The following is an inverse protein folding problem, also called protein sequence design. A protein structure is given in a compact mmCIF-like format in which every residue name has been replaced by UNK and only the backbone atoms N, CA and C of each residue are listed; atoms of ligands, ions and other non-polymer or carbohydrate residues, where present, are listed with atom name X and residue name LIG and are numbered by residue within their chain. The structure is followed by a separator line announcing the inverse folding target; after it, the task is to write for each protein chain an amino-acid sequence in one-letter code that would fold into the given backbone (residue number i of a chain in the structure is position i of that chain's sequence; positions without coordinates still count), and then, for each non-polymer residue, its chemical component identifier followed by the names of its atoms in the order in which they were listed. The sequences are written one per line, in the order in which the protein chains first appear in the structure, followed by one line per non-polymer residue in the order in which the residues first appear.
data_IF_538010478148
#
_entry.id   IF_538010478148
#
_cell.length_a   1.000
_cell.length_b   1.000
_cell.length_c   1.000
_cell.angle_alpha   90.00
_cell.angle_beta   90.00
_cell.angle_gamma   90.00
#
_symmetry.space_group_name_H-M   'P 1'
#
loop_
_entity.id
_entity.type
_entity.pdbx_description
1 polymer ?
#
# COMPACT_ATOMS: atom_id res chain seq x y z
N UNK A 1 -47.94 17.66 -32.30
CA UNK A 1 -48.39 16.49 -32.13
C UNK A 1 -49.73 15.72 -33.04
N UNK A 2 -49.99 14.87 -33.70
CA UNK A 2 -51.39 14.77 -34.34
C UNK A 2 -51.90 13.64 -33.71
N UNK A 3 -52.61 14.36 -32.30
CA UNK A 3 -53.74 13.22 -31.43
C UNK A 3 -54.42 12.55 -32.06
N UNK A 4 -55.18 12.32 -33.30
CA UNK A 4 -56.10 11.63 -34.21
C UNK A 4 -55.88 10.42 -33.96
N UNK A 5 -57.26 9.78 -34.06
CA UNK A 5 -57.32 8.44 -34.23
C UNK A 5 -56.59 8.17 -34.96
N UNK A 6 -56.63 8.10 -36.07
CA UNK A 6 -55.18 7.76 -37.70
C UNK A 6 -53.82 8.04 -37.46
N UNK A 7 -53.54 9.52 -36.41
CA UNK A 7 -52.45 8.71 -35.82
C UNK A 7 -52.02 8.21 -34.77
N UNK A 8 -52.52 7.96 -33.55
CA UNK A 8 -52.59 7.11 -33.13
C UNK A 8 -52.56 5.44 -33.28
N UNK A 9 -53.26 5.01 -34.37
CA UNK A 9 -52.94 3.80 -35.08
C UNK A 9 -52.05 3.39 -35.79
N UNK A 10 -51.53 4.38 -36.59
CA UNK A 10 -50.63 4.45 -37.88
C UNK A 10 -48.59 4.23 -36.82
N UNK A 11 -48.67 5.34 -35.38
CA UNK A 11 -47.44 5.39 -34.44
C UNK A 11 -47.52 4.02 -33.97
N UNK A 12 -48.90 3.21 -33.31
CA UNK A 12 -48.87 1.81 -32.87
C UNK A 12 -48.73 0.66 -33.85
N UNK A 13 -48.69 0.95 -35.43
CA UNK A 13 -48.31 0.18 -36.24
C UNK A 13 -47.07 -0.13 -36.35
N UNK A 14 -46.28 1.53 -36.58
CA UNK A 14 -44.87 1.12 -36.68
C UNK A 14 -44.24 0.66 -35.09
N UNK A 15 -45.07 1.02 -33.99
CA UNK A 15 -44.43 0.58 -32.70
C UNK A 15 -44.39 -1.02 -32.75
N UNK A 16 -45.36 -1.57 -33.30
CA UNK A 16 -45.67 -3.14 -33.15
C UNK A 16 -45.15 -3.96 -34.41
N UNK A 17 -44.61 -2.89 -35.75
CA UNK A 17 -43.59 -3.54 -36.46
C UNK A 17 -42.56 -4.90 -36.06
N UNK A 18 -42.57 -5.59 -36.68
CA UNK A 18 -41.83 -7.08 -36.71
C UNK A 18 -40.24 -6.74 -36.62
N UNK A 19 -40.02 -5.60 -37.22
CA UNK A 19 -38.63 -4.73 -37.67
C UNK A 19 -38.14 -4.50 -36.06
N UNK A 20 -38.93 -3.75 -35.57
CA UNK A 20 -38.98 -2.82 -33.81
C UNK A 20 -38.36 -3.73 -33.03
N UNK A 21 -39.37 -4.54 -32.80
CA UNK A 21 -39.49 -5.57 -31.78
C UNK A 21 -38.51 -6.65 -32.07
N UNK A 22 -37.53 -6.82 -33.17
CA UNK A 22 -36.08 -7.12 -33.63
C UNK A 22 -35.12 -6.65 -32.61
N UNK A 23 -34.91 -5.12 -33.42
CA UNK A 23 -34.19 -4.17 -32.87
C UNK A 23 -33.88 -4.30 -31.70
N UNK A 24 -35.33 -3.95 -30.65
CA UNK A 24 -35.74 -4.05 -29.48
C UNK A 24 -34.85 -5.48 -28.79
N UNK A 25 -35.11 -6.16 -28.93
CA UNK A 25 -34.83 -7.46 -28.78
C UNK A 25 -33.26 -7.93 -28.94
N UNK A 26 -32.48 -7.25 -30.10
CA UNK A 26 -31.05 -7.08 -30.58
C UNK A 26 -30.67 -6.10 -29.37
N UNK A 27 -30.89 -4.78 -28.93
CA UNK A 27 -30.09 -4.42 -28.23
C UNK A 27 -30.43 -4.57 -26.76
N UNK A 28 -31.42 -4.56 -26.55
CA UNK A 28 -31.26 -5.49 -25.09
C UNK A 28 -30.54 -7.07 -25.04
N UNK A 29 -30.45 -7.79 -25.89
CA UNK A 29 -28.83 -8.52 -25.57
C UNK A 29 -27.64 -8.02 -26.16
N UNK A 30 -27.48 -7.37 -26.67
CA UNK A 30 -26.23 -6.64 -26.61
C UNK A 30 -26.32 -5.88 -24.82
N UNK A 31 -26.94 -5.42 -24.64
CA UNK A 31 -26.60 -4.72 -23.40
C UNK A 31 -26.61 -5.95 -22.18
N UNK A 32 -27.21 -7.06 -22.82
CA UNK A 32 -26.70 -7.72 -21.15
C UNK A 32 -25.52 -8.83 -21.59
N UNK A 33 -25.15 -8.69 -22.83
CA UNK A 33 -23.94 -9.62 -23.39
C UNK A 33 -22.65 -8.40 -22.48
N UNK A 34 -22.64 -7.17 -22.63
CA UNK A 34 -21.84 -5.98 -22.47
C UNK A 34 -21.86 -5.92 -20.61
N UNK A 35 -22.81 -5.98 -20.24
CA UNK A 35 -23.22 -6.43 -18.69
C UNK A 35 -22.27 -7.60 -17.80
N UNK A 36 -22.18 -8.64 -18.75
CA UNK A 36 -21.99 -9.92 -18.51
C UNK A 36 -20.38 -9.56 -18.76
N UNK A 37 -19.81 -9.64 -19.22
CA UNK A 37 -18.56 -8.80 -19.75
C UNK A 37 -18.03 -7.98 -19.03
N UNK A 38 -18.46 -6.87 -18.55
CA UNK A 38 -18.39 -5.74 -17.15
C UNK A 38 -17.91 -6.82 -16.16
N UNK A 39 -18.99 -7.12 -15.93
CA UNK A 39 -18.46 -8.18 -14.63
C UNK A 39 -17.20 -9.42 -15.17
N UNK A 40 -17.61 -9.69 -15.89
CA UNK A 40 -15.95 -11.00 -16.37
C UNK A 40 -14.90 -10.19 -16.17
N UNK A 41 -15.03 -9.71 -16.56
CA UNK A 41 -13.41 -8.77 -16.43
C UNK A 41 -13.15 -8.16 -15.32
N UNK A 42 -14.85 -7.60 -14.38
CA UNK A 42 -13.91 -7.20 -12.56
C UNK A 42 -14.13 -8.70 -11.80
N UNK A 43 -14.13 -10.01 -12.22
CA UNK A 43 -14.05 -11.06 -11.29
C UNK A 43 -12.53 -11.55 -11.92
N UNK A 44 -11.99 -11.51 -13.37
CA UNK A 44 -10.78 -12.13 -13.55
C UNK A 44 -9.59 -11.06 -12.77
N UNK A 45 -10.16 -9.89 -13.03
CA UNK A 45 -9.36 -8.54 -12.23
C UNK A 45 -8.99 -9.19 -10.58
N UNK A 46 -9.81 -9.08 -10.44
CA UNK A 46 -9.93 -10.10 -8.71
C UNK A 46 -9.11 -10.89 -8.15
N UNK A 47 -9.22 -11.90 -9.11
CA UNK A 47 -8.57 -13.40 -9.28
C UNK A 47 -7.49 -13.07 -9.31
N UNK A 48 -6.20 -11.55 -10.56
CA UNK A 48 -5.71 -11.47 -10.95
C UNK A 48 -4.74 -10.74 -9.84
N UNK A 49 -5.62 -9.82 -9.32
CA UNK A 49 -4.97 -9.26 -7.75
C UNK A 49 -5.07 -10.17 -6.83
N UNK A 50 -5.55 -11.24 -6.76
CA UNK A 50 -5.27 -12.34 -5.06
C UNK A 50 -3.85 -12.87 -5.61
N UNK A 51 -3.42 -13.54 -6.84
CA UNK A 51 -2.86 -14.23 -7.70
C UNK A 51 -1.17 -13.83 -7.72
N UNK A 52 -1.36 -12.14 -7.60
CA UNK A 52 -0.47 -11.50 -7.31
C UNK A 52 0.05 -11.47 -6.13
N UNK A 53 -0.75 -11.13 -5.31
CA UNK A 53 -0.55 -10.82 -3.74
C UNK A 53 -0.36 -12.04 -2.95
N UNK A 54 -1.21 -13.23 -3.46
CA UNK A 54 -0.01 -14.54 -2.72
C UNK A 54 1.24 -14.82 -3.74
N UNK A 55 1.50 -14.50 -4.01
CA UNK A 55 2.58 -14.63 -5.13
C UNK A 55 3.61 -13.58 -4.35
N UNK A 56 3.23 -12.86 -3.97
CA UNK A 56 4.38 -11.81 -3.29
C UNK A 56 4.56 -12.09 -1.63
N UNK A 57 3.52 -12.73 -1.17
CA UNK A 57 3.71 -13.36 0.35
C UNK A 57 4.26 -14.79 -0.16
N UNK A 58 4.65 -15.23 -0.92
CA UNK A 58 4.73 -16.61 -1.13
C UNK A 58 6.23 -16.64 -1.54
N UNK A 59 6.46 -14.87 -1.77
CA UNK A 59 7.97 -14.83 -2.08
C UNK A 59 8.88 -14.37 -0.98
N UNK A 60 7.89 -14.02 0.03
CA UNK A 60 8.63 -13.24 1.27
C UNK A 60 9.40 -14.14 1.88
N UNK A 61 10.59 -13.40 2.44
CA UNK A 61 11.52 -14.11 3.64
C UNK A 61 10.81 -14.33 4.67
N UNK A 62 11.15 -15.23 5.80
CA UNK A 62 11.00 -15.15 6.99
C UNK A 62 11.98 -14.67 7.79
N UNK A 63 11.38 -13.23 8.50
CA UNK A 63 12.24 -12.14 9.61
C UNK A 63 12.13 -12.93 10.67
N UNK A 64 13.12 -13.26 10.86
CA UNK A 64 13.45 -13.63 12.58
C UNK A 64 13.37 -12.05 13.38
N UNK A 65 13.68 -12.21 14.44
CA UNK A 65 13.59 -11.32 15.84
C UNK A 65 15.22 -10.98 15.34
N UNK A 66 16.28 -11.72 15.37
CA UNK A 66 17.69 -11.52 15.12
C UNK A 66 18.14 -10.72 13.94
N UNK A 67 17.56 -10.88 12.94
CA UNK A 67 17.49 -10.13 11.82
C UNK A 67 17.12 -8.80 11.28
N UNK A 68 16.62 -8.43 12.81
CA UNK A 68 16.36 -6.69 13.02
C UNK A 68 16.82 -6.08 14.15
N UNK A 69 17.58 -6.63 14.20
CA UNK A 69 18.84 -5.77 15.27
C UNK A 69 19.80 -5.03 14.65
N UNK A 70 20.01 -3.79 15.11
CA UNK A 70 20.59 -2.93 14.86
C UNK A 70 22.16 -3.12 14.90
N UNK A 71 22.95 -3.42 13.37
CA UNK A 71 24.10 -4.18 13.12
C UNK A 71 24.92 -2.43 12.87
N UNK A 72 26.13 -2.89 14.08
CA UNK A 72 27.43 -1.48 14.13
C UNK A 72 27.29 -1.04 15.47
N UNK A 73 27.51 -1.52 16.22
CA UNK A 73 27.86 -1.36 17.67
C UNK A 73 29.64 -0.75 17.83
N UNK A 74 29.88 0.34 18.73
CA UNK A 74 31.18 1.00 18.78
C UNK A 74 32.07 -0.42 19.95
N UNK A 75 32.86 -0.87 19.31
CA UNK A 75 33.76 -1.56 20.35
C UNK A 75 34.77 -0.59 21.38
N UNK A 76 34.16 -1.17 22.89
CA UNK A 76 34.57 -0.34 24.02
C UNK A 76 36.00 -1.52 24.53
N UNK A 77 36.82 -0.96 24.85
CA UNK A 77 37.77 -1.82 25.12
C UNK A 77 38.27 -1.10 26.77
N UNK A 78 37.91 -2.52 27.88
CA UNK A 78 38.10 -2.32 29.23
C UNK A 78 39.67 -1.99 29.95
N UNK A 79 39.67 -1.64 30.96
CA UNK A 79 41.09 -2.37 31.73
C UNK A 79 40.50 -3.40 32.73
N UNK A 80 41.82 -4.16 32.94
CA UNK A 80 41.74 -4.89 34.14
C UNK A 80 40.80 -5.12 35.29
N UNK A 81 40.32 -3.49 35.66
CA UNK A 81 39.51 -3.28 37.00
C UNK A 81 38.25 -2.62 36.05
N UNK A 82 38.20 -2.91 35.21
CA UNK A 82 37.00 -2.33 34.41
C UNK A 82 36.38 -0.64 33.78
N UNK A 83 37.53 0.00 34.23
CA UNK A 83 37.25 1.10 33.21
C UNK A 83 37.56 1.05 32.03
N UNK A 84 37.20 1.74 31.20
CA UNK A 84 36.69 2.12 29.86
C UNK A 84 38.04 2.99 29.68
N UNK A 85 38.66 2.33 28.55
CA UNK A 85 39.94 2.81 28.51
C UNK A 85 40.09 3.49 26.82
N UNK A 86 39.17 2.96 25.57
CA UNK A 86 39.12 3.47 24.55
C UNK A 86 37.91 2.95 23.75
N UNK A 87 37.33 3.55 22.74
CA UNK A 87 36.37 3.07 22.08
C UNK A 87 36.32 2.73 20.77
N UNK A 88 36.67 1.63 20.00
CA UNK A 88 36.70 1.50 18.60
C UNK A 88 35.42 2.15 17.67
N UNK A 89 34.97 3.23 16.92
CA UNK A 89 33.83 3.41 16.51
C UNK A 89 34.17 3.70 14.60
N UNK A 90 33.36 2.37 14.28
CA UNK A 90 33.53 1.85 12.71
C UNK A 90 32.47 3.08 12.14
N UNK A 91 33.14 3.70 10.63
CA UNK A 91 31.94 4.12 9.97
C UNK A 91 30.68 3.66 10.13
N UNK A 92 29.64 4.62 10.92
CA UNK A 92 27.96 5.18 11.37
C UNK A 92 28.06 3.57 12.22
N UNK A 93 28.98 3.11 12.91
CA UNK A 93 28.66 2.43 14.40
C UNK A 93 28.69 3.17 15.38
N UNK A 94 28.79 4.63 15.94
CA UNK A 94 28.85 5.20 17.03
C UNK A 94 27.31 5.15 17.96
N UNK A 95 26.93 3.74 17.97
CA UNK A 95 25.69 3.32 18.74
C UNK A 95 25.96 2.67 19.89
N UNK A 96 25.19 3.11 21.04
CA UNK A 96 25.20 1.90 22.14
C UNK A 96 23.93 1.32 22.45
N UNK A 97 23.89 0.05 22.73
CA UNK A 97 22.70 -0.47 23.00
C UNK A 97 22.51 -0.15 24.34
N UNK A 98 20.81 0.39 24.80
CA UNK A 98 20.90 0.39 25.89
C UNK A 98 18.93 -0.57 26.76
N UNK A 99 18.83 -0.78 27.24
CA UNK A 99 17.84 -1.32 27.95
C UNK A 99 16.88 -0.76 27.66
N UNK A 100 15.54 -1.35 27.27
CA UNK A 100 14.09 -0.77 27.58
C UNK A 100 13.79 0.12 29.11
N UNK A 101 14.24 -0.38 29.81
CA UNK A 101 14.22 0.37 31.06
C UNK A 101 14.59 1.97 31.40
N UNK A 102 15.91 2.07 30.90
CA UNK A 102 17.04 3.07 30.54
C UNK A 102 16.48 4.62 29.86
N UNK A 103 15.54 3.88 28.69
CA UNK A 103 14.64 4.58 27.68
C UNK A 103 13.40 5.65 28.75
N UNK A 104 13.68 7.04 28.65
CA UNK A 104 12.27 7.33 29.58
C UNK A 104 10.39 7.18 28.88
N UNK A 105 9.72 6.82 29.06
CA UNK A 105 8.57 6.85 28.42
C UNK A 105 7.82 7.87 27.57
N UNK A 106 8.23 8.73 27.48
CA UNK A 106 8.00 10.19 26.68
C UNK A 106 8.78 10.06 25.53
N UNK A 107 9.84 9.20 25.47
CA UNK A 107 10.87 9.10 24.17
C UNK A 107 10.08 8.43 23.09
N UNK A 108 9.62 7.25 23.50
CA UNK A 108 8.81 6.33 22.61
C UNK A 108 7.85 7.12 22.31
N UNK A 109 6.66 8.14 22.98
CA UNK A 109 5.65 8.84 22.47
C UNK A 109 5.65 9.44 21.69
N UNK A 110 7.00 10.38 21.50
CA UNK A 110 7.06 11.51 21.14
C UNK A 110 7.69 10.86 19.63
N UNK A 111 8.32 9.52 19.46
CA UNK A 111 8.67 8.79 18.26
C UNK A 111 7.19 8.12 17.78
N UNK A 112 6.63 7.83 18.15
CA UNK A 112 4.97 7.35 17.84
C UNK A 112 4.32 8.45 17.30
N UNK A 113 4.46 9.94 18.37
CA UNK A 113 3.56 11.28 17.92
C UNK A 113 3.88 11.51 16.55
N UNK A 114 4.57 11.31 15.92
CA UNK A 114 5.75 11.89 15.15
C UNK A 114 5.84 11.28 13.46
N UNK A 115 6.17 10.15 14.03
CA UNK A 115 6.39 8.58 12.61
C UNK A 115 4.87 7.96 12.60
N UNK A 116 4.09 7.89 13.47
CA UNK A 116 3.11 6.94 12.83
C UNK A 116 2.37 7.31 14.52
N UNK A 117 1.57 7.88 14.23
CA UNK A 117 0.73 8.64 15.09
C UNK A 117 -0.49 7.36 15.92
N UNK A 118 -0.67 6.46 14.72
CA UNK A 118 -1.65 5.06 15.26
C UNK A 118 -1.19 3.43 15.27
N UNK A 119 0.50 3.94 15.56
CA UNK A 119 0.94 2.59 15.66
C UNK A 119 0.34 1.41 16.12
N UNK A 120 -0.30 1.98 17.99
CA UNK A 120 -0.57 0.84 18.27
C UNK A 120 -2.00 0.58 17.82
N UNK A 121 -2.41 0.98 16.40
CA UNK A 121 -3.83 0.82 16.02
C UNK A 121 -4.14 -0.17 14.80
N UNK A 122 -2.81 -0.52 14.70
CA UNK A 122 -3.08 -1.08 13.39
C UNK A 122 -1.75 -2.11 13.49
N UNK A 123 -1.43 -3.02 12.79
CA UNK A 123 -0.71 -4.17 12.56
C UNK A 123 0.62 -3.80 11.84
N UNK A 124 1.50 -2.88 11.67
CA UNK A 124 2.64 -2.79 10.95
C UNK A 124 1.91 -1.73 9.66
N UNK A 125 1.00 -1.90 8.95
CA UNK A 125 0.50 -1.25 7.78
C UNK A 125 -0.64 -0.21 8.44
N UNK A 126 -0.57 0.93 7.90
CA UNK A 126 -1.52 1.69 8.34
C UNK A 126 -2.17 2.30 7.00
N UNK A 127 -3.43 1.36 6.67
CA UNK A 127 -4.39 1.51 5.33
C UNK A 127 -5.18 2.87 5.41
N UNK A 128 -5.45 3.42 6.69
CA UNK A 128 -5.79 5.02 6.81
C UNK A 128 -4.77 5.65 6.17
N UNK A 129 -3.83 6.01 6.66
CA UNK A 129 -2.55 6.59 6.14
C UNK A 129 -2.43 6.47 4.73
N UNK A 130 -2.49 5.34 4.00
CA UNK A 130 -2.15 5.10 2.90
C UNK A 130 -2.92 5.77 2.09
N UNK A 131 -4.36 5.37 2.50
CA UNK A 131 -5.39 6.21 1.64
C UNK A 131 -5.88 7.72 1.90
N UNK A 132 -5.03 8.44 2.68
CA UNK A 132 -5.26 9.81 2.69
C UNK A 132 -3.96 10.48 1.93
N UNK A 133 -2.40 9.56 1.97
CA UNK A 133 -1.78 10.10 1.37
C UNK A 133 -2.19 10.13 -0.01
N UNK A 134 -1.81 8.95 -0.74
CA UNK A 134 -3.19 8.99 -1.83
C UNK A 134 -4.31 10.01 -2.50
N UNK A 135 -5.05 10.31 -1.83
CA UNK A 135 -5.77 11.37 -1.87
C UNK A 135 -5.05 12.49 -1.92
N UNK A 136 -4.41 12.67 -0.98
CA UNK A 136 -3.73 13.99 -1.10
C UNK A 136 -2.70 14.21 -2.37
N UNK A 137 -1.79 13.09 -2.43
CA UNK A 137 -0.57 13.14 -3.58
C UNK A 137 -1.90 13.64 -4.87
N UNK A 138 -3.16 12.88 -5.42
CA UNK A 138 -4.39 13.46 -6.05
C UNK A 138 -4.75 14.53 -6.28
N UNK A 139 -5.03 15.36 -5.33
CA UNK A 139 -5.47 16.67 -5.10
C UNK A 139 -4.32 17.27 -5.37
N UNK A 140 -3.20 17.40 -4.80
CA UNK A 140 -1.93 18.58 -5.07
C UNK A 140 -1.07 18.09 -6.06
N UNK A 141 -2.29 16.88 -7.02
CA UNK A 141 -0.92 16.46 -8.04
C UNK A 141 0.61 16.38 -7.93
N UNK A 142 0.87 16.31 -6.63
CA UNK A 142 1.83 15.38 -5.98
C UNK A 142 2.86 16.21 -5.65
N UNK A 143 2.33 17.37 -5.49
CA UNK A 143 3.49 18.26 -4.52
C UNK A 143 3.61 18.20 -3.11
N UNK A 144 2.56 17.40 -2.51
CA UNK A 144 2.65 17.14 -0.67
C UNK A 144 2.49 15.92 -0.74
N UNK A 145 3.18 15.16 -0.73
CA UNK A 145 3.27 13.84 -0.66
C UNK A 145 3.16 13.29 0.75
N UNK A 146 2.54 13.34 1.38
CA UNK A 146 2.47 13.15 3.16
C UNK A 146 3.17 11.84 3.02
N UNK A 147 4.14 11.28 4.30
CA UNK A 147 4.79 10.26 4.50
C UNK A 147 3.30 9.23 4.83
N UNK A 148 3.49 8.18 4.77
CA UNK A 148 2.53 6.98 4.96
C UNK A 148 3.01 5.59 5.21
N UNK A 149 4.10 6.24 5.88
CA UNK A 149 5.18 4.45 6.04
C UNK A 149 5.13 4.78 7.56
N UNK A 150 4.77 3.42 8.01
CA UNK A 150 4.43 3.17 9.49
C UNK A 150 6.34 2.73 10.29
N UNK A 151 5.80 2.66 11.80
CA UNK A 151 7.55 2.34 12.24
C UNK A 151 8.20 1.28 11.96
N UNK A 152 7.55 0.24 11.40
CA UNK A 152 7.44 -1.01 11.60
C UNK A 152 8.01 -1.23 10.04
N UNK A 153 7.14 -0.47 8.72
CA UNK A 153 8.12 -0.50 7.70
C UNK A 153 9.50 0.15 7.65
N UNK A 154 9.62 1.13 7.93
CA UNK A 154 10.67 1.82 8.38
C UNK A 154 12.13 1.31 9.12
N UNK A 155 11.80 0.41 10.20
CA UNK A 155 12.51 -0.63 10.71
C UNK A 155 13.49 -1.51 10.09
N UNK A 156 12.00 -2.33 9.52
CA UNK A 156 12.06 -3.67 8.52
C UNK A 156 13.19 -3.10 7.09
N UNK A 157 12.80 -1.64 6.41
CA UNK A 157 13.51 -0.97 5.53
C UNK A 157 14.82 -0.36 5.46
N UNK A 158 14.78 -0.65 7.01
CA UNK A 158 16.87 0.16 7.18
C UNK A 158 17.39 -0.91 8.43
N UNK A 159 16.78 -2.24 8.42
CA UNK A 159 17.57 -3.76 9.02
C UNK A 159 17.61 -4.99 8.15
N UNK A 160 16.62 -5.17 7.65
CA UNK A 160 16.77 -6.27 6.89
C UNK A 160 16.42 -5.85 5.56
N UNK A 161 16.02 -5.05 4.62
CA UNK A 161 16.07 -4.73 3.27
C UNK A 161 17.03 -3.34 2.97
N UNK A 162 18.10 -3.40 3.29
CA UNK A 162 18.92 -2.20 3.44
C UNK A 162 19.53 -2.57 1.93
N UNK A 163 19.71 -3.52 1.29
CA UNK A 163 20.54 -3.67 -0.13
C UNK A 163 19.48 -2.85 -1.10
N UNK A 164 18.19 -3.65 -1.07
CA UNK A 164 16.96 -3.36 -1.83
C UNK A 164 16.81 -1.78 -2.02
N UNK A 165 17.88 -0.59 -1.46
CA UNK A 165 17.42 0.58 -1.12
C UNK A 165 18.31 0.85 -2.16
N UNK A 166 19.80 0.38 -1.78
CA UNK A 166 21.00 0.76 -2.38
C UNK A 166 20.74 0.48 -3.96
N UNK A 167 20.55 -0.99 -4.22
CA UNK A 167 20.59 -1.11 -5.93
C UNK A 167 19.15 -0.54 -6.65
N UNK A 168 18.51 -0.38 -5.97
CA UNK A 168 17.51 0.49 -6.79
C UNK A 168 17.67 2.09 -7.05
N UNK A 169 18.64 2.46 -6.47
CA UNK A 169 19.19 4.12 -7.02
C UNK A 169 20.21 3.85 -8.33
N UNK A 170 20.57 2.57 -8.43
CA UNK A 170 21.80 2.33 -9.31
C UNK A 170 21.14 1.62 -11.11
N UNK A 171 19.80 1.39 -10.68
CA UNK A 171 18.86 0.85 -11.84
C UNK A 171 18.01 1.99 -12.63
N UNK A 172 17.72 3.59 -11.96
CA UNK A 172 16.86 4.14 -12.92
C UNK A 172 18.38 5.70 -12.99
N UNK A 173 19.15 4.88 -13.92
CA UNK A 173 20.34 5.99 -15.04
C UNK A 173 19.88 5.49 -16.12
#
# INVERSE_FOLDING_TARGET
MNYSKKGVRAKQKTLNSKSQKWGRKLALTCVKIMLAAVVGIGICGVAAGIGVFRGILSSTPTIRLSDVVAVGEATIVYDREGNEIDQYVSTNSNRLSVGMDEIPDYLGKAFVAIEDERFYQHNGIDFKSIIRAGYQFFKTGGEEAQGASTITQQLLKNTVFTDWTSEGNNKIK
#
